data_IF_783039457710
#
_entry.id   IF_783039457710
#
_cell.length_a   1.000
_cell.length_b   1.000
_cell.length_c   1.000
_cell.angle_alpha   90.00
_cell.angle_beta   90.00
_cell.angle_gamma   90.00
#
_symmetry.space_group_name_H-M   'P 1'
#
loop_
_entity.id
_entity.type
_entity.pdbx_description
1 polymer ?
#
# COMPACT_ATOMS: atom_id res chain seq x y z
N UNK A 1 5.78 -32.85 33.73
CA UNK A 1 5.41 -31.92 32.98
C UNK A 1 4.67 -30.78 33.65
N UNK A 2 5.09 -29.47 34.02
CA UNK A 2 4.10 -28.36 34.36
C UNK A 2 4.54 -27.04 33.40
N UNK A 3 3.50 -26.45 33.41
CA UNK A 3 3.74 -25.23 32.83
C UNK A 3 3.05 -24.92 31.14
N UNK A 4 2.60 -23.92 30.30
CA UNK A 4 1.88 -23.82 29.29
C UNK A 4 2.51 -24.73 28.43
N UNK A 5 1.90 -25.39 27.67
CA UNK A 5 2.00 -25.96 26.19
C UNK A 5 0.84 -26.00 25.34
N UNK A 6 1.32 -26.89 23.53
CA UNK A 6 0.79 -27.03 22.85
C UNK A 6 1.02 -28.69 23.15
N UNK A 7 -0.20 -29.10 22.68
CA UNK A 7 -0.24 -30.77 22.12
C UNK A 7 -1.18 -30.92 21.46
N UNK A 8 -0.53 -31.60 20.29
CA UNK A 8 -1.32 -31.97 19.04
C UNK A 8 -1.74 -33.93 18.73
N UNK A 9 -3.45 -33.79 18.59
CA UNK A 9 -3.53 -34.96 19.10
C UNK A 9 -3.67 -35.78 17.88
N UNK A 10 -3.64 -37.17 17.91
CA UNK A 10 -3.50 -37.62 16.65
C UNK A 10 -5.25 -37.68 15.08
N UNK A 11 -5.71 -37.04 15.90
CA UNK A 11 -7.16 -36.65 15.22
C UNK A 11 -6.95 -35.44 15.51
N UNK A 12 -6.37 -35.02 14.55
CA UNK A 12 -6.10 -33.42 14.40
C UNK A 12 -6.17 -32.12 15.14
N UNK A 13 -6.69 -32.63 16.76
CA UNK A 13 -7.42 -31.72 17.34
C UNK A 13 -6.27 -31.34 18.24
N UNK A 14 -5.98 -29.91 18.49
CA UNK A 14 -4.73 -29.51 19.53
C UNK A 14 -5.38 -29.05 20.77
N UNK A 15 -4.65 -28.57 22.02
CA UNK A 15 -5.07 -28.39 22.93
C UNK A 15 -3.86 -27.25 23.32
N UNK A 16 -4.42 -26.20 23.60
CA UNK A 16 -2.96 -25.31 23.88
C UNK A 16 -3.50 -24.22 25.33
N UNK A 17 -3.00 -24.74 26.48
CA UNK A 17 -3.08 -24.06 27.63
C UNK A 17 -2.39 -25.00 28.88
N UNK A 18 -2.13 -24.58 30.21
CA UNK A 18 -1.43 -24.79 31.70
C UNK A 18 -1.99 -26.50 31.35
N UNK A 19 -0.69 -26.97 31.91
CA UNK A 19 -0.42 -28.33 32.20
C UNK A 19 0.35 -28.27 33.80
N UNK A 20 -0.31 -29.72 34.20
CA UNK A 20 0.13 -29.68 35.64
C UNK A 20 0.18 -31.48 35.81
N UNK A 21 1.34 -31.70 36.50
CA UNK A 21 1.83 -33.57 36.02
C UNK A 21 1.18 -34.29 35.11
N UNK A 22 1.28 -33.46 33.74
CA UNK A 22 1.14 -34.20 32.74
C UNK A 22 -0.29 -34.48 32.12
N UNK A 23 -1.07 -33.63 32.94
CA UNK A 23 -2.64 -33.58 32.95
C UNK A 23 -2.78 -31.79 32.29
N UNK A 24 -4.09 -31.45 31.73
CA UNK A 24 -4.42 -30.19 31.64
C UNK A 24 -5.73 -29.69 32.77
N UNK A 25 -4.56 -28.73 32.75
CA UNK A 25 -5.16 -27.64 34.54
C UNK A 25 -4.70 -26.59 34.76
N UNK A 26 -5.71 -25.91 34.39
CA UNK A 26 -5.84 -24.16 34.70
C UNK A 26 -6.58 -23.84 33.58
N UNK A 27 -6.50 -22.48 32.83
CA UNK A 27 -6.93 -22.42 31.29
C UNK A 27 -6.11 -22.93 30.24
N UNK A 28 -7.18 -22.82 29.33
CA UNK A 28 -6.71 -24.03 28.50
C UNK A 28 -7.74 -23.47 27.24
N UNK A 29 -7.47 -23.98 26.07
CA UNK A 29 -7.85 -23.86 24.63
C UNK A 29 -7.86 -25.33 23.92
N UNK A 30 -9.05 -25.83 23.79
CA UNK A 30 -8.90 -26.87 22.64
C UNK A 30 -9.70 -26.41 21.21
N UNK A 31 -8.94 -26.51 19.80
CA UNK A 31 -9.74 -26.49 18.87
C UNK A 31 -9.63 -27.78 17.98
N UNK A 32 -10.72 -28.33 17.65
CA UNK A 32 -11.71 -29.40 17.18
C UNK A 32 -11.21 -29.09 15.33
N UNK A 33 -10.73 -30.16 14.67
CA UNK A 33 -10.96 -30.35 12.67
C UNK A 33 -11.84 -29.46 12.35
N UNK A 34 -12.93 -29.53 12.66
CA UNK A 34 -14.46 -29.27 12.34
C UNK A 34 -13.98 -27.25 12.51
N UNK A 35 -12.90 -27.05 13.00
CA UNK A 35 -13.16 -25.16 13.52
C UNK A 35 -13.80 -24.79 14.68
N UNK A 36 -14.55 -25.46 15.44
CA UNK A 36 -14.88 -25.65 16.69
C UNK A 36 -13.97 -25.24 17.64
N UNK A 37 -13.83 -24.39 18.71
CA UNK A 37 -12.70 -24.30 19.48
C UNK A 37 -13.36 -23.91 20.80
N UNK A 38 -12.87 -24.58 21.83
CA UNK A 38 -13.54 -24.61 23.27
C UNK A 38 -12.35 -23.89 24.51
N UNK A 39 -12.66 -22.85 24.64
CA UNK A 39 -11.56 -22.47 25.47
C UNK A 39 -12.33 -22.35 27.30
N UNK A 40 -11.30 -22.37 28.09
CA UNK A 40 -12.10 -22.94 29.74
C UNK A 40 -10.94 -23.26 30.29
N UNK A 41 -11.94 -23.31 31.79
CA UNK A 41 -10.94 -23.90 32.76
C UNK A 41 -11.03 -25.16 32.94
N UNK A 42 -9.62 -25.91 32.81
CA UNK A 42 -9.37 -27.44 32.90
C UNK A 42 -8.99 -27.79 34.18
N UNK A 43 -9.48 -29.24 34.56
CA UNK A 43 -9.52 -29.43 35.92
C UNK A 43 -8.96 -31.03 35.81
N UNK A 44 -8.06 -31.68 36.64
CA UNK A 44 -7.75 -33.20 36.34
C UNK A 44 -7.73 -33.62 34.85
N UNK A 45 -7.67 -32.94 33.86
CA UNK A 45 -7.83 -33.10 32.46
C UNK A 45 -9.37 -33.13 31.74
N UNK A 46 -10.57 -32.56 32.78
CA UNK A 46 -11.67 -32.30 32.09
C UNK A 46 -12.17 -30.51 31.95
N UNK A 47 -12.70 -30.53 31.10
CA UNK A 47 -13.24 -29.20 30.94
C UNK A 47 -14.22 -28.52 32.18
N UNK A 48 -13.83 -27.47 32.93
CA UNK A 48 -14.30 -27.39 34.51
C UNK A 48 -15.69 -26.29 33.30
N UNK A 49 -15.23 -24.94 33.22
CA UNK A 49 -15.81 -24.21 32.89
C UNK A 49 -15.60 -24.21 31.17
N UNK A 50 -16.72 -24.37 30.20
CA UNK A 50 -16.38 -23.94 29.06
C UNK A 50 -16.72 -22.44 28.69
N UNK A 51 -15.98 -21.48 28.50
CA UNK A 51 -16.31 -20.34 27.98
C UNK A 51 -16.72 -20.87 26.05
N UNK A 52 -17.39 -21.17 25.51
CA UNK A 52 -17.49 -21.66 24.46
C UNK A 52 -17.81 -19.98 24.27
N UNK A 53 -17.53 -19.72 23.02
CA UNK A 53 -18.33 -18.02 22.35
C UNK A 53 -18.95 -18.79 21.57
N UNK A 54 -20.00 -19.36 22.29
CA UNK A 54 -21.10 -18.80 21.54
C UNK A 54 -21.47 -17.87 20.51
N UNK A 55 -21.35 -17.96 19.18
CA UNK A 55 -22.12 -16.80 18.96
C UNK A 55 -23.42 -16.48 19.05
N UNK A 56 -23.54 -15.41 20.36
CA UNK A 56 -24.74 -15.33 20.64
C UNK A 56 -25.10 -14.41 19.43
N UNK A 57 -26.39 -14.79 19.10
CA UNK A 57 -27.25 -14.27 18.04
C UNK A 57 -27.44 -12.69 18.57
N UNK A 58 -26.66 -11.24 18.63
CA UNK A 58 -26.25 -10.27 19.07
C UNK A 58 -25.40 -9.85 20.14
N UNK A 59 -24.45 -10.69 20.40
CA UNK A 59 -23.08 -10.40 20.93
C UNK A 59 -22.29 -9.78 19.61
N UNK A 60 -22.21 -8.21 19.34
CA UNK A 60 -21.30 -7.51 18.66
C UNK A 60 -20.11 -7.82 18.87
N UNK A 61 -19.51 -8.84 18.79
CA UNK A 61 -18.30 -9.76 18.25
C UNK A 61 -18.43 -10.07 16.56
N UNK A 62 -19.47 -9.44 15.58
CA UNK A 62 -19.84 -9.19 14.06
C UNK A 62 -18.25 -8.22 14.22
N UNK A 63 -17.30 -8.76 14.01
CA UNK A 63 -15.77 -8.17 13.18
C UNK A 63 -17.00 -7.69 11.70
N UNK A 64 -17.51 -6.67 11.58
CA UNK A 64 -17.74 -6.17 10.48
C UNK A 64 -17.16 -6.20 9.09
N UNK A 65 -17.24 -7.12 8.79
CA UNK A 65 -15.85 -7.60 7.42
C UNK A 65 -16.19 -6.23 6.85
N UNK A 66 -16.88 -5.60 6.12
CA UNK A 66 -16.90 -4.59 5.95
C UNK A 66 -15.56 -3.25 6.37
N UNK A 67 -15.97 -3.23 7.99
CA UNK A 67 -15.20 -2.40 8.65
C UNK A 67 -13.59 -2.61 8.47
N UNK A 68 -13.29 -4.16 8.71
CA UNK A 68 -12.05 -4.65 8.58
C UNK A 68 -11.70 -4.42 7.06
N UNK A 69 -12.43 -4.83 6.00
CA UNK A 69 -12.04 -4.86 4.23
C UNK A 69 -11.57 -3.27 4.40
N UNK A 70 -12.69 -2.03 4.60
CA UNK A 70 -11.83 -0.60 4.30
C UNK A 70 -11.10 -0.43 5.02
N UNK A 71 -10.60 -1.00 6.53
CA UNK A 71 -9.21 -0.87 7.01
C UNK A 71 -8.33 -1.28 6.78
N UNK A 72 -8.12 -2.55 6.06
CA UNK A 72 -7.23 -2.90 5.23
C UNK A 72 -6.56 -2.63 3.74
N UNK A 73 -8.22 -2.19 3.33
CA UNK A 73 -8.11 -1.22 2.04
C UNK A 73 -7.17 0.16 2.66
N UNK A 74 -7.65 1.05 3.58
CA UNK A 74 -7.18 2.38 3.49
C UNK A 74 -5.64 2.07 4.14
N UNK A 75 -5.44 1.27 5.09
CA UNK A 75 -3.74 0.78 5.14
C UNK A 75 -3.05 0.62 3.86
N UNK A 76 -3.97 -0.72 2.74
CA UNK A 76 -3.09 -0.90 1.60
C UNK A 76 -2.84 0.43 0.47
N UNK A 77 -3.59 1.18 0.77
CA UNK A 77 -3.77 2.71 -0.06
C UNK A 77 -3.18 3.54 0.65
N UNK A 78 -2.64 3.85 1.89
CA UNK A 78 -2.10 4.61 2.61
C UNK A 78 -0.21 4.37 2.31
N UNK A 79 0.14 3.01 2.12
CA UNK A 79 1.18 2.05 1.92
C UNK A 79 1.05 2.37 0.27
N UNK A 80 1.13 2.37 -0.33
CA UNK A 80 0.94 2.61 -2.12
C UNK A 80 1.19 3.97 -2.02
N UNK A 81 0.39 5.15 -1.22
CA UNK A 81 1.12 6.03 -1.18
C UNK A 81 2.32 7.12 -0.60
N UNK A 82 2.80 5.96 0.30
CA UNK A 82 3.89 6.36 1.31
C UNK A 82 5.33 5.22 0.54
N UNK A 83 4.78 4.33 -0.38
CA UNK A 83 5.56 4.03 -1.61
C UNK A 83 5.95 5.12 -2.85
N UNK A 84 4.84 5.17 -3.48
CA UNK A 84 4.75 5.97 -4.52
C UNK A 84 5.11 7.63 -4.04
N UNK A 85 5.91 7.53 -2.92
CA UNK A 85 6.61 9.33 -2.55
C UNK A 85 7.66 9.39 -3.63
N UNK A 86 7.82 10.49 -4.83
CA UNK A 86 8.21 10.41 -5.68
C UNK A 86 9.63 10.51 -4.99
N UNK A 87 10.52 9.01 -5.50
CA UNK A 87 11.66 9.00 -4.90
C UNK A 87 12.01 10.50 -5.50
N UNK A 88 13.58 10.92 -4.98
CA UNK A 88 14.62 11.86 -5.44
C UNK A 88 14.89 11.65 -6.57
N UNK A 89 14.85 10.71 -7.28
CA UNK A 89 15.01 10.15 -8.96
C UNK A 89 13.99 10.45 -9.83
N UNK A 90 13.10 10.87 -9.43
CA UNK A 90 11.57 11.32 -9.90
C UNK A 90 11.59 12.48 -9.73
N UNK A 91 12.22 13.67 -9.06
CA UNK A 91 12.45 15.01 -9.05
C UNK A 91 13.46 15.31 -9.93
N UNK A 92 14.79 14.94 -10.07
CA UNK A 92 15.69 14.71 -10.26
C UNK A 92 15.54 14.76 -11.99
N UNK A 93 14.81 13.74 -12.47
CA UNK A 93 14.57 13.46 -13.76
C UNK A 93 13.42 14.16 -14.54
N UNK A 94 12.58 14.75 -13.54
CA UNK A 94 11.80 16.06 -14.06
C UNK A 94 12.65 17.15 -14.12
N UNK A 95 13.74 17.78 -13.62
CA UNK A 95 14.57 18.75 -13.74
C UNK A 95 15.46 18.42 -14.87
N UNK A 96 16.10 17.36 -15.39
CA UNK A 96 16.89 16.76 -15.97
C UNK A 96 15.91 17.30 -17.38
N UNK A 97 14.72 16.64 -17.67
CA UNK A 97 13.80 16.76 -19.10
C UNK A 97 13.89 18.23 -18.74
N UNK A 98 13.31 19.06 -18.42
CA UNK A 98 12.59 20.22 -18.29
C UNK A 98 13.92 21.04 -18.83
N UNK A 99 15.28 20.87 -18.07
CA UNK A 99 16.65 21.64 -18.98
C UNK A 99 16.14 21.26 -20.20
N UNK A 100 16.23 19.97 -20.68
CA UNK A 100 16.53 20.06 -21.93
C UNK A 100 15.64 20.31 -22.94
N UNK A 101 14.19 20.52 -22.12
CA UNK A 101 13.30 20.81 -23.37
C UNK A 101 13.49 22.36 -23.51
N UNK A 102 14.09 23.48 -22.32
CA UNK A 102 14.82 24.19 -22.34
C UNK A 102 15.73 24.59 -23.23
N UNK A 103 16.81 23.91 -23.62
CA UNK A 103 18.33 24.04 -24.47
C UNK A 103 17.30 23.88 -26.08
N UNK A 104 16.56 22.46 -25.89
CA UNK A 104 16.27 22.98 -26.86
C UNK A 104 14.80 23.60 -27.96
N UNK A 105 14.04 24.35 -26.67
CA UNK A 105 13.44 25.39 -27.26
C UNK A 105 14.21 26.97 -27.24
N UNK A 106 15.41 26.86 -26.51
CA UNK A 106 16.44 28.01 -27.18
C UNK A 106 17.20 27.87 -28.15
N UNK A 107 17.71 26.70 -28.57
CA UNK A 107 18.33 26.07 -30.15
C UNK A 107 17.08 26.85 -31.26
N UNK A 108 15.65 26.29 -31.45
CA UNK A 108 14.87 26.88 -31.91
C UNK A 108 14.77 28.10 -31.83
N UNK A 109 14.31 28.71 -31.24
CA UNK A 109 14.30 30.29 -30.87
C UNK A 109 15.33 30.94 -31.62
N UNK A 110 16.71 30.72 -31.30
CA UNK A 110 17.51 31.01 -31.95
C UNK A 110 17.66 31.04 -33.57
N UNK A 111 17.51 29.74 -34.22
CA UNK A 111 17.56 29.20 -35.02
C UNK A 111 16.21 29.71 -36.22
N UNK A 112 14.94 30.06 -35.26
CA UNK A 112 14.26 31.38 -36.06
C UNK A 112 14.71 32.57 -35.99
N UNK A 113 15.77 33.18 -35.65
CA UNK A 113 15.80 34.67 -35.16
C UNK A 113 16.49 34.82 -36.40
N UNK A 114 17.34 33.97 -36.56
CA UNK A 114 18.83 34.27 -37.94
C UNK A 114 18.02 33.96 -39.26
N UNK A 115 17.00 33.06 -39.14
CA UNK A 115 15.92 32.81 -40.08
C UNK A 115 15.14 34.14 -40.75
N UNK A 116 14.56 34.97 -39.81
CA UNK A 116 13.85 36.10 -39.53
C UNK A 116 14.95 37.00 -39.91
N UNK A 117 15.78 37.29 -39.24
CA UNK A 117 17.28 38.43 -39.88
C UNK A 117 17.63 38.27 -41.09
N UNK A 118 17.43 37.08 -41.83
CA UNK A 118 17.92 37.29 -43.06
C UNK A 118 16.60 37.04 -43.91
N UNK A 119 15.30 37.48 -43.55
CA UNK A 119 14.50 37.35 -44.49
C UNK A 119 14.10 39.37 -44.52
N UNK A 120 14.48 39.62 -43.17
CA UNK A 120 14.23 41.61 -43.30
C UNK A 120 15.41 42.15 -44.18
N UNK A 121 16.54 41.52 -43.94
CA UNK A 121 17.45 42.29 -45.25
C UNK A 121 17.26 41.65 -46.68
N UNK A 122 16.05 40.96 -46.73
CA UNK A 122 16.24 40.85 -48.01
C UNK A 122 14.68 42.12 -48.94
N UNK A 123 14.08 42.67 -47.98
CA UNK A 123 12.61 42.90 -48.37
C UNK A 123 13.75 44.94 -48.59
N UNK A 124 14.70 45.69 -48.40
CA UNK A 124 15.10 46.86 -48.42
C UNK A 124 15.60 47.10 -50.09
N UNK A 125 15.16 46.45 -51.24
CA UNK A 125 15.42 47.06 -52.10
C UNK A 125 14.42 46.55 -53.69
N UNK A 126 13.28 47.41 -53.83
CA UNK A 126 12.91 47.87 -55.14
C UNK A 126 11.70 48.45 -54.82
N UNK A 127 11.29 49.98 -54.30
CA UNK A 127 10.70 50.71 -54.63
C UNK A 127 11.11 52.26 -54.44
N UNK A 128 10.58 52.78 -55.53
CA UNK A 128 11.34 54.50 -55.40
C UNK A 128 12.52 54.94 -56.07
N UNK A 129 12.78 54.90 -57.49
CA UNK A 129 13.33 55.92 -58.08
C UNK A 129 12.80 56.90 -58.37
N UNK A 130 12.75 58.18 -58.30
CA UNK A 130 11.66 58.94 -58.75
C UNK A 130 12.20 59.54 -60.03
N UNK A 131 12.07 59.62 -61.43
CA UNK A 131 12.49 60.07 -62.17
C UNK A 131 11.90 61.37 -63.11
N UNK A 132 12.42 62.41 -62.45
CA UNK A 132 11.56 63.79 -62.95
C UNK A 132 13.20 64.67 -63.71
N UNK A 133 12.97 64.87 -65.17
CA UNK A 133 13.01 65.91 -65.96
C UNK A 133 14.62 65.81 -66.47
N UNK A 134 15.01 65.48 -67.88
CA UNK A 134 14.88 66.52 -68.61
C UNK A 134 14.43 66.14 -70.03
#
# INVERSE_FOLDING_TARGET
MHGFGVYHFADGKCYEGSWHKGKREGLGMCSSTNGASLSGRWANGVLEISTSPKPFPGASFAVNHTRVLDAVQDARAAAERAYNVPRVDDRVNRAVVAADNAANAAAIAGSKAVQTEKRDHGVEYLHDFPMQIV
#
